data_IF_773887888227
#
_entry.id   IF_773887888227
#
_cell.length_a   1.000
_cell.length_b   1.000
_cell.length_c   1.000
_cell.angle_alpha   90.00
_cell.angle_beta   90.00
_cell.angle_gamma   90.00
#
_symmetry.space_group_name_H-M   'P 1'
#
loop_
_entity.id
_entity.type
_entity.pdbx_description
1 polymer ?
#
# COMPACT_ATOMS: atom_id res chain seq x y z
N UNK A 1 -11.92 -2.21 17.00
CA UNK A 1 -10.54 -2.43 16.86
C UNK A 1 -9.91 -2.99 18.27
N UNK A 2 -9.42 -3.38 19.01
CA UNK A 2 -8.63 -3.48 20.40
C UNK A 2 -7.27 -2.97 20.36
N UNK A 3 -7.20 -1.96 21.04
CA UNK A 3 -5.88 -1.52 21.41
C UNK A 3 -5.05 -2.71 22.30
N UNK A 4 -3.95 -3.13 21.63
CA UNK A 4 -2.85 -3.98 22.34
C UNK A 4 -1.83 -3.62 22.92
N UNK A 5 -1.02 -4.08 24.36
CA UNK A 5 0.18 -3.59 24.58
C UNK A 5 1.13 -4.45 24.18
N UNK A 6 2.30 -3.59 23.76
CA UNK A 6 3.06 -4.76 23.03
C UNK A 6 4.15 -3.98 24.00
N UNK A 7 4.63 -3.89 25.29
CA UNK A 7 5.82 -3.75 25.99
C UNK A 7 6.18 -4.94 26.58
N UNK A 8 5.54 -6.25 26.45
CA UNK A 8 6.70 -7.40 27.00
C UNK A 8 6.17 -8.45 25.41
N UNK A 9 5.99 -7.93 24.29
CA UNK A 9 5.81 -8.19 22.72
C UNK A 9 6.73 -7.90 21.56
N UNK A 10 7.97 -9.72 21.93
CA UNK A 10 8.78 -9.29 20.51
C UNK A 10 7.92 -8.37 18.94
N UNK A 11 8.93 -7.41 18.71
CA UNK A 11 8.49 -7.08 17.38
C UNK A 11 9.59 -7.82 16.12
N UNK A 12 10.27 -8.38 16.30
CA UNK A 12 10.97 -9.60 15.44
C UNK A 12 9.90 -9.68 14.24
N UNK A 13 9.93 -9.82 13.23
CA UNK A 13 9.01 -10.14 12.31
C UNK A 13 9.48 -11.89 11.84
N UNK A 14 8.55 -12.72 11.76
CA UNK A 14 8.46 -14.08 11.01
C UNK A 14 9.14 -13.79 9.59
N UNK A 15 9.74 -14.26 9.20
CA UNK A 15 10.33 -14.16 7.32
C UNK A 15 9.41 -14.87 6.94
N UNK A 16 8.99 -14.55 5.10
CA UNK A 16 7.87 -15.57 4.72
C UNK A 16 8.09 -15.55 3.26
N UNK A 17 7.81 -16.25 2.69
CA UNK A 17 7.79 -16.65 1.48
C UNK A 17 6.79 -17.90 1.02
N UNK A 18 6.52 -16.87 -0.54
CA UNK A 18 5.22 -17.17 -0.72
C UNK A 18 5.34 -17.47 -2.48
N UNK A 19 4.40 -18.32 -2.99
CA UNK A 19 4.29 -18.27 -4.86
C UNK A 19 3.90 -16.65 -4.86
N UNK A 20 4.30 -16.18 -5.66
CA UNK A 20 3.80 -14.42 -6.51
C UNK A 20 3.56 -15.02 -7.63
N UNK A 21 3.05 -13.66 -8.33
CA UNK A 21 2.40 -13.68 -10.23
C UNK A 21 3.48 -14.09 -10.63
N UNK A 22 4.87 -14.12 -10.54
CA UNK A 22 5.97 -14.12 -11.54
C UNK A 22 7.17 -14.99 -10.85
N UNK A 23 6.88 -15.36 -9.44
CA UNK A 23 8.38 -16.03 -9.01
C UNK A 23 7.74 -16.45 -7.78
N UNK A 24 8.57 -16.53 -7.04
CA UNK A 24 8.97 -16.77 -5.32
C UNK A 24 9.02 -15.18 -4.79
N UNK A 25 8.29 -14.65 -4.01
CA UNK A 25 7.94 -13.57 -2.93
C UNK A 25 8.49 -13.99 -1.75
N UNK A 26 9.22 -13.04 -1.00
CA UNK A 26 9.75 -12.77 0.41
C UNK A 26 9.11 -11.42 0.68
N UNK A 27 9.20 -11.69 1.96
CA UNK A 27 8.76 -10.32 3.24
C UNK A 27 8.52 -10.68 4.54
N UNK A 28 8.21 -10.01 5.49
CA UNK A 28 7.77 -9.93 6.74
C UNK A 28 6.47 -9.84 7.76
N UNK A 29 6.03 -11.11 8.15
CA UNK A 29 4.85 -11.38 9.16
C UNK A 29 4.87 -10.86 10.29
N UNK A 30 4.33 -9.53 10.66
CA UNK A 30 4.70 -9.31 12.09
C UNK A 30 2.68 -9.59 12.66
N UNK A 31 3.09 -10.35 14.06
CA UNK A 31 1.84 -11.03 14.28
C UNK A 31 1.66 -10.47 16.04
N UNK A 32 0.26 -9.62 16.01
CA UNK A 32 0.04 -8.88 17.60
C UNK A 32 0.20 -9.89 18.56
N UNK A 33 0.18 -9.73 20.01
CA UNK A 33 0.00 -10.84 21.06
C UNK A 33 -1.02 -11.30 21.40
N UNK A 34 -1.06 -12.65 21.17
CA UNK A 34 -3.14 -13.63 20.96
C UNK A 34 -3.02 -14.27 20.43
N UNK A 35 -3.82 -14.85 20.64
CA UNK A 35 -4.58 -16.20 19.76
C UNK A 35 -5.69 -15.61 18.53
N UNK A 36 -5.10 -14.91 17.73
CA UNK A 36 -6.04 -14.90 16.59
C UNK A 36 -7.32 -15.16 16.56
N UNK A 37 -7.95 -15.37 15.02
CA UNK A 37 -7.00 -15.03 14.20
C UNK A 37 -7.36 -13.08 13.88
N UNK A 38 -6.47 -12.38 13.71
CA UNK A 38 -6.16 -11.09 13.41
C UNK A 38 -6.74 -10.53 12.49
N UNK A 39 -7.15 -9.41 11.86
CA UNK A 39 -7.05 -8.62 10.43
C UNK A 39 -5.65 -8.36 10.27
N UNK A 40 -5.98 -8.21 8.83
CA UNK A 40 -4.23 -8.53 8.01
C UNK A 40 -3.73 -7.40 7.43
N UNK A 41 -3.19 -6.18 7.44
CA UNK A 41 -2.93 -5.50 6.58
C UNK A 41 -1.64 -5.80 5.46
N UNK A 42 -1.63 -5.64 4.40
CA UNK A 42 -0.65 -5.55 3.45
C UNK A 42 0.03 -4.20 2.97
N UNK A 43 0.58 -3.99 3.74
CA UNK A 43 2.18 -2.64 3.00
C UNK A 43 2.56 -3.16 1.76
N UNK A 44 2.30 -2.24 0.73
CA UNK A 44 2.77 -2.36 -0.27
C UNK A 44 4.05 -0.92 -0.55
N UNK A 45 5.26 -1.38 -0.27
CA UNK A 45 6.27 -0.83 -0.51
C UNK A 45 6.04 0.38 -1.78
N UNK A 46 6.87 1.59 -1.58
CA UNK A 46 7.04 1.94 -2.86
C UNK A 46 8.15 1.78 -3.87
N UNK A 47 8.70 2.50 -4.60
CA UNK A 47 9.87 2.31 -5.34
C UNK A 47 11.70 2.20 -5.15
N UNK A 48 11.32 2.62 -3.74
CA UNK A 48 12.48 2.89 -2.79
C UNK A 48 12.90 1.83 -2.38
N UNK A 49 12.64 0.91 -2.43
CA UNK A 49 13.06 -0.72 -1.83
C UNK A 49 13.91 -1.22 -2.81
N UNK A 50 15.27 -1.27 -2.98
CA UNK A 50 16.07 -1.54 -3.85
C UNK A 50 16.14 -3.27 -3.98
N UNK A 51 16.86 -3.80 -4.87
CA UNK A 51 17.25 -4.98 -5.14
C UNK A 51 18.30 -5.53 -3.71
N UNK A 52 17.90 -6.82 -3.17
CA UNK A 52 19.07 -7.18 -2.40
C UNK A 52 18.89 -6.68 -1.16
N UNK A 53 17.97 -5.85 -0.57
CA UNK A 53 18.40 -5.53 1.15
C UNK A 53 17.48 -6.32 1.25
N UNK A 54 17.36 -6.52 2.99
CA UNK A 54 16.31 -7.05 3.45
C UNK A 54 15.80 -6.12 4.71
N UNK A 55 15.67 -5.01 4.36
CA UNK A 55 15.54 -3.88 5.33
C UNK A 55 13.87 -4.16 4.67
N UNK A 56 13.15 -3.79 6.25
CA UNK A 56 12.28 -3.65 6.62
C UNK A 56 11.85 -2.11 6.52
N UNK A 57 10.87 -1.33 5.77
CA UNK A 57 10.87 0.00 5.00
C UNK A 57 9.96 0.73 6.05
N UNK A 58 8.70 0.24 6.42
CA UNK A 58 7.84 0.74 7.57
C UNK A 58 7.88 0.16 9.35
N UNK A 59 8.68 -0.06 9.69
CA UNK A 59 9.01 -0.85 11.02
C UNK A 59 7.94 0.14 12.37
N UNK A 60 8.22 1.42 12.01
CA UNK A 60 7.32 2.21 12.83
C UNK A 60 5.70 2.27 12.46
N UNK A 61 5.53 2.52 11.25
CA UNK A 61 3.80 1.64 10.77
C UNK A 61 3.53 -0.15 11.06
N UNK A 62 4.55 -1.10 11.25
CA UNK A 62 4.04 -2.31 11.63
C UNK A 62 4.19 -2.43 13.08
N UNK A 63 4.45 -1.34 14.01
CA UNK A 63 3.89 -1.40 15.17
C UNK A 63 3.09 -0.95 15.97
N UNK A 64 2.24 0.37 14.86
CA UNK A 64 1.46 0.97 14.96
C UNK A 64 -0.01 0.12 14.98
N UNK A 65 -0.09 -0.54 13.44
CA UNK A 65 -0.98 -1.63 13.13
C UNK A 65 -0.93 -2.74 14.08
N UNK A 66 0.39 -3.09 14.80
CA UNK A 66 0.22 -4.14 15.86
C UNK A 66 -0.34 -3.56 17.01
N UNK A 67 -0.05 -2.55 17.65
CA UNK A 67 -1.24 -2.07 18.71
C UNK A 67 -2.34 -1.79 18.47
N UNK A 68 -3.22 -1.43 17.39
CA UNK A 68 -4.62 -1.65 16.95
C UNK A 68 -4.68 -2.92 16.85
N UNK A 69 -4.00 -4.00 16.95
CA UNK A 69 -4.22 -5.55 16.89
C UNK A 69 -4.36 -6.49 15.85
N UNK A 70 -3.92 -5.62 14.66
CA UNK A 70 -3.54 -6.01 13.24
C UNK A 70 -2.21 -6.64 12.86
N UNK A 71 -2.59 -7.44 12.95
CA UNK A 71 -1.33 -8.53 11.85
C UNK A 71 -0.80 -7.36 10.37
N UNK A 72 0.67 -7.11 10.14
CA UNK A 72 1.16 -6.65 9.39
C UNK A 72 2.23 -7.65 8.62
N UNK A 73 1.81 -7.95 7.25
CA UNK A 73 2.56 -8.02 6.32
C UNK A 73 3.29 -7.17 4.92
N UNK A 74 4.24 -7.01 4.95
CA UNK A 74 5.23 -6.35 3.98
C UNK A 74 5.63 -7.33 3.22
N UNK A 75 5.44 -7.20 2.34
CA UNK A 75 6.33 -8.32 0.81
C UNK A 75 6.59 -7.27 0.19
N UNK A 76 7.70 -7.93 -0.47
CA UNK A 76 8.42 -7.69 -1.27
C UNK A 76 7.78 -8.06 -2.96
N UNK A 77 7.54 -7.48 -3.74
CA UNK A 77 7.40 -7.69 -5.27
C UNK A 77 8.59 -8.08 -6.10
N UNK A 78 8.16 -8.70 -7.16
CA UNK A 78 9.06 -9.27 -8.01
C UNK A 78 10.47 -8.43 -8.21
N UNK A 79 11.57 -8.48 -8.32
CA UNK A 79 12.38 -7.51 -8.58
C UNK A 79 12.52 -6.63 -7.41
N UNK A 80 12.32 -6.69 -6.37
CA UNK A 80 12.57 -5.53 -5.35
C UNK A 80 12.76 -6.21 -3.62
N UNK A 81 13.69 -5.53 -2.87
CA UNK A 81 13.94 -6.20 -1.57
C UNK A 81 14.48 -8.06 -1.85
N UNK A 82 14.24 -8.42 -0.99
CA UNK A 82 14.67 -10.05 -1.17
C UNK A 82 14.41 -10.85 -2.19
N UNK A 83 12.89 -10.76 -2.85
CA UNK A 83 12.16 -11.24 -4.36
C UNK A 83 13.04 -11.32 -5.22
N UNK A 84 13.35 -12.18 -5.95
CA UNK A 84 13.26 -12.33 -6.83
C UNK A 84 13.23 -11.84 -8.39
N UNK A 85 13.19 -11.14 -9.27
CA UNK A 85 12.52 -11.13 -10.41
C UNK A 85 13.61 -9.75 -11.20
N UNK A 86 12.72 -9.72 -12.45
CA UNK A 86 13.27 -8.13 -13.10
C UNK A 86 13.37 -7.04 -12.25
N UNK A 87 14.17 -6.34 -12.24
CA UNK A 87 14.13 -4.90 -11.77
C UNK A 87 13.69 -3.97 -12.63
N UNK A 88 12.99 -2.60 -11.46
CA UNK A 88 12.07 -1.74 -12.86
C UNK A 88 13.00 -1.25 -14.00
N UNK A 89 14.36 -1.07 -13.91
CA UNK A 89 15.45 -0.32 -14.71
C UNK A 89 15.43 -1.24 -15.92
N UNK A 90 15.61 -2.59 -15.63
CA UNK A 90 15.66 -3.46 -16.83
C UNK A 90 14.41 -3.39 -17.73
N UNK A 91 12.86 -3.87 -17.09
CA UNK A 91 11.87 -4.05 -17.64
C UNK A 91 11.24 -2.46 -18.23
N UNK A 92 11.40 -1.52 -17.50
CA UNK A 92 11.18 -0.16 -18.05
C UNK A 92 12.35 0.62 -18.32
N UNK A 93 13.22 0.55 -19.67
CA UNK A 93 14.22 1.12 -19.92
C UNK A 93 14.19 2.59 -20.70
N UNK A 94 12.65 2.59 -21.23
CA UNK A 94 12.55 4.35 -21.49
C UNK A 94 12.96 5.30 -20.89
N UNK A 95 13.08 6.28 -21.19
CA UNK A 95 13.47 7.65 -20.14
C UNK A 95 11.97 8.46 -19.46
N UNK A 96 12.11 8.69 -18.48
CA UNK A 96 11.23 8.96 -17.46
C UNK A 96 9.98 9.85 -18.08
N UNK A 97 9.12 10.39 -18.09
CA UNK A 97 8.52 11.27 -18.97
C UNK A 97 7.89 11.43 -20.81
N UNK A 98 8.67 10.03 -20.87
CA UNK A 98 8.29 9.60 -22.29
C UNK A 98 6.87 8.67 -22.26
N UNK A 99 6.07 8.80 -23.82
CA UNK A 99 5.35 8.08 -23.88
C UNK A 99 5.36 6.25 -23.84
N UNK A 100 6.60 6.06 -23.90
CA UNK A 100 6.86 4.89 -24.45
C UNK A 100 7.20 4.27 -22.84
N UNK A 101 7.88 5.31 -21.83
CA UNK A 101 7.83 4.95 -20.18
C UNK A 101 6.42 5.19 -19.82
N UNK A 102 6.00 6.12 -19.82
CA UNK A 102 4.61 5.08 -19.71
C UNK A 102 3.49 4.29 -20.24
N UNK A 103 3.74 3.60 -20.84
CA UNK A 103 3.20 2.78 -21.33
C UNK A 103 3.73 1.44 -20.97
N UNK A 104 5.28 1.27 -21.09
CA UNK A 104 6.27 0.48 -20.16
C UNK A 104 5.83 -0.03 -18.63
N UNK A 105 5.79 1.26 -17.84
CA UNK A 105 5.20 0.99 -16.38
C UNK A 105 4.22 1.23 -15.85
N UNK A 106 2.83 1.25 -17.03
CA UNK A 106 1.65 0.54 -17.08
C UNK A 106 1.44 -0.55 -17.49
N UNK A 107 2.20 -1.25 -18.16
CA UNK A 107 2.93 -2.78 -18.27
C UNK A 107 2.98 -3.47 -17.31
N UNK A 108 3.79 -2.98 -16.69
CA UNK A 108 4.76 -3.47 -15.55
C UNK A 108 3.78 -3.18 -13.88
N UNK A 109 3.21 -2.56 -13.70
CA UNK A 109 1.82 -1.88 -12.56
C UNK A 109 0.89 -3.27 -12.58
N UNK A 110 0.60 -3.21 -14.13
CA UNK A 110 -0.63 -4.46 -13.99
C UNK A 110 -0.21 -5.67 -13.65
N UNK A 111 1.18 -6.08 -13.59
CA UNK A 111 2.02 -7.18 -13.93
C UNK A 111 2.70 -7.41 -12.46
N UNK A 112 2.38 -6.47 -11.25
CA UNK A 112 2.88 -6.75 -9.97
C UNK A 112 1.98 -6.83 -9.46
N UNK A 113 0.72 -6.35 -9.43
CA UNK A 113 -0.60 -6.19 -8.72
C UNK A 113 -0.93 -7.52 -8.24
N UNK A 114 -0.56 -8.75 -9.83
CA UNK A 114 -0.39 -10.10 -9.28
C UNK A 114 0.08 -10.67 -8.22
N UNK A 115 1.34 -9.66 -7.43
CA UNK A 115 2.18 -10.15 -6.38
C UNK A 115 1.77 -9.48 -5.18
N UNK A 116 0.98 -8.31 -5.40
CA UNK A 116 -0.04 -8.05 -4.47
C UNK A 116 -1.24 -8.88 -4.10
N UNK A 117 -1.95 -9.82 -5.30
CA UNK A 117 -2.64 -10.44 -4.97
C UNK A 117 -2.51 -11.86 -4.49
N UNK A 118 -0.82 -11.98 -4.71
CA UNK A 118 -0.54 -13.12 -4.35
C UNK A 118 -0.16 -13.42 -3.03
N UNK A 119 0.15 -11.77 -2.20
CA UNK A 119 0.51 -11.85 -0.68
C UNK A 119 -1.15 -11.76 -0.41
N UNK A 120 -2.17 -11.09 -0.76
CA UNK A 120 -3.42 -11.96 -0.26
C UNK A 120 -3.99 -13.21 -0.53
N UNK A 121 -3.54 -14.17 -1.04
CA UNK A 121 -3.60 -15.41 -1.82
C UNK A 121 -2.88 -15.95 -0.11
N UNK A 122 -1.38 -15.83 0.02
CA UNK A 122 -1.14 -16.30 1.07
C UNK A 122 -1.24 -15.84 2.62
N UNK A 123 -1.68 -14.42 2.82
CA UNK A 123 -2.02 -14.06 4.23
C UNK A 123 -3.51 -14.81 4.52
N UNK A 124 -4.71 -14.54 3.79
CA UNK A 124 -5.67 -15.44 3.89
C UNK A 124 -5.52 -16.48 4.21
N UNK A 125 -4.27 -17.77 3.63
CA UNK A 125 -4.45 -18.43 4.12
C UNK A 125 -3.54 -18.97 5.39
N UNK A 126 -3.45 -18.27 6.54
CA UNK A 126 -2.60 -18.56 7.35
C UNK A 126 -3.99 -18.58 8.57
N UNK A 127 -3.53 -19.57 9.76
CA UNK A 127 -4.43 -19.92 10.68
C UNK A 127 -4.89 -18.64 11.60
N UNK A 128 -3.40 -17.97 11.72
CA UNK A 128 -3.83 -16.59 12.59
C UNK A 128 -4.53 -15.48 12.05
N UNK A 129 -4.38 -15.46 10.54
CA UNK A 129 -4.85 -14.15 10.19
C UNK A 129 -7.00 -14.73 10.20
N UNK A 130 -7.67 -13.31 10.07
CA UNK A 130 -8.98 -13.21 9.28
C UNK A 130 -8.87 -13.19 8.25
N UNK A 131 -9.20 -13.86 7.35
CA UNK A 131 -9.40 -13.57 5.98
C UNK A 131 -10.43 -12.99 5.68
N UNK A 132 -11.13 -12.42 6.05
CA UNK A 132 -12.69 -11.86 6.08
C UNK A 132 -12.53 -10.01 6.51
N UNK A 133 -10.83 -9.81 6.82
CA UNK A 133 -10.65 -8.52 7.70
C UNK A 133 -9.08 -8.01 6.90
N UNK A 134 -9.36 -8.34 5.44
CA UNK A 134 -8.35 -8.12 4.79
C UNK A 134 -7.61 -6.91 4.36
N UNK A 135 -7.06 -6.06 4.69
CA UNK A 135 -6.52 -4.39 4.17
C UNK A 135 -5.26 -4.32 3.44
N UNK A 136 -5.66 -4.03 2.28
CA UNK A 136 -4.67 -3.39 1.57
C UNK A 136 -3.85 -1.85 1.61
N UNK A 137 -3.05 -1.88 2.30
CA UNK A 137 -1.89 -0.25 2.21
C UNK A 137 -1.05 0.08 1.41
N UNK A 138 -0.83 1.01 1.02
CA UNK A 138 0.62 1.34 0.40
C UNK A 138 1.14 2.71 0.05
N UNK A 139 2.24 3.24 -0.14
CA UNK A 139 2.57 4.26 -0.17
C UNK A 139 3.68 4.61 -1.58
N UNK A 140 3.28 5.14 -2.44
CA UNK A 140 3.98 5.99 -3.36
C UNK A 140 3.12 5.38 -4.60
N UNK A 141 4.04 4.40 -4.91
CA UNK A 141 4.06 3.11 -6.09
C UNK A 141 3.29 1.88 -5.13
N UNK A 142 3.17 2.02 -4.37
CA UNK A 142 2.03 0.81 -3.38
C UNK A 142 0.46 1.93 -3.13
N UNK A 143 0.39 2.83 -2.83
CA UNK A 143 -0.36 3.65 -3.49
C UNK A 143 -1.22 3.16 -4.42
N UNK A 144 -0.28 3.52 -5.78
CA UNK A 144 -0.64 2.78 -6.83
C UNK A 144 -1.84 1.50 -6.86
N UNK A 145 -0.38 0.19 -6.23
CA UNK A 145 -1.15 -0.58 -6.15
C UNK A 145 -2.29 -1.07 -4.77
N UNK A 146 -2.36 -0.31 -3.84
CA UNK A 146 -3.72 -0.16 -2.88
C UNK A 146 -4.81 -0.24 -4.00
N UNK A 147 -5.26 1.06 -5.37
CA UNK A 147 -6.19 1.43 -5.67
C UNK A 147 -6.61 0.24 -6.70
N UNK A 148 -5.47 -0.60 -7.61
CA UNK A 148 -5.41 -1.67 -8.39
C UNK A 148 -5.77 -2.49 -7.82
N UNK A 149 -5.54 -3.48 -6.54
CA UNK A 149 -5.54 -4.17 -5.83
C UNK A 149 -7.13 -4.22 -5.38
N UNK A 150 -7.64 -3.04 -5.01
CA UNK A 150 -9.07 -2.93 -4.08
C UNK A 150 -10.12 -3.38 -5.49
N UNK A 151 -9.46 -2.50 -6.72
CA UNK A 151 -10.65 -2.84 -8.34
C UNK A 151 -10.25 -4.71 -8.82
N UNK A 152 -9.12 -5.23 -8.15
CA UNK A 152 -9.08 -6.40 -8.96
C UNK A 152 -9.75 -7.58 -7.80
N UNK A 153 -9.70 -7.37 -6.71
CA UNK A 153 -10.42 -8.43 -5.93
C UNK A 153 -11.01 -7.92 -4.52
N UNK A 154 -12.72 -8.65 -4.41
CA UNK A 154 -13.48 -8.28 -3.67
C UNK A 154 -13.16 -8.63 -2.45
N UNK A 155 -11.87 -9.43 -1.96
CA UNK A 155 -11.51 -9.95 -0.48
C UNK A 155 -11.50 -8.88 0.19
N UNK A 156 -10.62 -7.75 -0.52
CA UNK A 156 -10.33 -6.79 0.44
C UNK A 156 -11.19 -6.05 0.85
N UNK A 157 -11.94 -5.77 2.65
CA UNK A 157 -12.49 -5.51 3.02
C UNK A 157 -12.31 -3.50 2.74
N UNK A 158 -10.91 -3.22 2.98
CA UNK A 158 -10.75 -1.36 2.44
C UNK A 158 -9.46 -1.17 2.42
N UNK A 159 -8.76 -0.06 1.93
CA UNK A 159 -7.77 0.51 1.50
C UNK A 159 -7.11 1.39 2.34
N UNK A 160 -6.29 1.90 2.46
CA UNK A 160 -5.17 2.69 2.81
C UNK A 160 -4.28 3.20 2.17
N UNK A 161 -4.18 4.77 1.08
CA UNK A 161 -3.89 4.86 -0.51
C UNK A 161 -2.65 6.38 0.01
N UNK A 162 -1.38 6.30 0.68
CA UNK A 162 -0.80 7.11 0.84
C UNK A 162 -0.14 7.68 -0.37
N UNK A 163 -0.25 8.73 -1.18
CA UNK A 163 0.02 9.58 -1.64
C UNK A 163 0.45 8.65 -3.30
N UNK A 164 -0.38 7.72 -3.63
CA UNK A 164 -0.35 6.71 -4.57
C UNK A 164 -0.31 7.79 -5.97
N UNK A 165 0.13 7.90 -6.91
CA UNK A 165 0.68 8.69 -7.86
C UNK A 165 1.36 9.69 -8.58
N UNK A 166 1.60 10.60 -6.76
CA UNK A 166 1.81 11.52 -6.74
C UNK A 166 3.09 12.12 -7.80
N UNK A 167 3.92 11.33 -7.59
CA UNK A 167 5.00 11.86 -8.60
C UNK A 167 4.74 11.85 -10.23
N UNK A 168 3.84 10.79 -10.29
CA UNK A 168 3.59 10.21 -12.03
C UNK A 168 2.19 11.14 -12.23
N UNK A 169 1.36 11.52 -11.88
CA UNK A 169 0.09 12.53 -12.14
C UNK A 169 -0.14 12.93 -13.24
N UNK A 170 1.16 13.77 -13.27
CA UNK A 170 1.01 14.97 -14.28
C UNK A 170 1.90 14.88 -15.78
N UNK A 171 2.79 13.92 -15.25
CA UNK A 171 3.90 13.38 -16.34
C UNK A 171 3.55 12.17 -17.23
N UNK A 172 2.60 11.01 -16.53
CA UNK A 172 1.98 9.95 -16.70
C UNK A 172 0.46 9.97 -17.03
N UNK A 173 -0.07 10.23 -18.18
CA UNK A 173 -1.46 10.21 -18.45
C UNK A 173 -2.09 8.65 -18.61
N UNK A 174 -1.17 7.66 -18.92
CA UNK A 174 -2.01 6.40 -18.70
C UNK A 174 -1.95 5.49 -17.73
N UNK A 175 -0.88 6.17 -16.92
CA UNK A 175 -1.07 5.80 -15.50
C UNK A 175 -2.09 6.67 -14.81
N UNK A 176 -2.14 7.92 -14.94
CA UNK A 176 -3.07 8.49 -14.56
C UNK A 176 -4.72 8.23 -14.79
N UNK A 177 -5.19 7.49 -16.16
CA UNK A 177 -6.59 7.06 -16.60
C UNK A 177 -6.77 5.80 -16.27
N UNK A 178 -5.67 4.33 -15.68
CA UNK A 178 -5.82 3.71 -15.15
C UNK A 178 -6.16 3.83 -13.63
N UNK A 179 -5.93 4.84 -12.37
CA UNK A 179 -5.98 4.77 -11.44
C UNK A 179 -7.69 5.24 -11.56
N UNK A 180 -7.62 6.57 -12.53
CA UNK A 180 -9.36 6.71 -12.12
C UNK A 180 -10.32 5.34 -12.78
N UNK A 181 -9.88 4.78 -13.87
CA UNK A 181 -10.63 3.32 -14.24
C UNK A 181 -10.70 2.62 -12.85
N UNK A 182 -9.69 2.25 -12.22
CA UNK A 182 -9.84 1.21 -10.98
C UNK A 182 -10.51 1.79 -10.20
N UNK A 183 -10.47 3.54 -9.70
CA UNK A 183 -10.96 4.24 -8.89
C UNK A 183 -12.90 4.10 -9.09
N UNK A 184 -12.97 4.10 -10.56
CA UNK A 184 -13.99 4.16 -10.81
C UNK A 184 -15.28 2.59 -10.81
N UNK A 185 -14.15 1.79 -10.59
CA UNK A 185 -14.81 0.25 -10.02
C UNK A 185 -15.14 -0.42 -8.89
N UNK A 186 -14.28 0.57 -7.75
CA UNK A 186 -14.04 0.05 -6.13
C UNK A 186 -15.69 0.02 -6.32
N UNK A 187 -15.67 -0.78 -4.82
CA UNK A 187 -16.51 -1.17 -4.44
C UNK A 187 -16.59 -1.66 -3.07
N UNK A 188 -15.39 -1.50 -2.69
CA UNK A 188 -14.61 -1.39 -1.15
C UNK A 188 -14.43 -0.64 -0.50
N UNK A 189 -14.32 0.42 0.62
CA UNK A 189 -14.33 1.54 1.51
C UNK A 189 -12.63 1.63 1.16
N UNK A 190 -12.27 3.09 0.82
CA UNK A 190 -10.41 3.78 1.01
C UNK A 190 -10.62 4.80 1.38
N UNK A 191 -9.34 4.90 1.86
CA UNK A 191 -9.12 6.07 2.84
C UNK A 191 -7.31 6.53 1.86
N UNK A 192 -7.83 8.14 1.20
CA UNK A 192 -6.74 8.47 0.46
C UNK A 192 -6.00 9.55 1.38
N UNK A 193 -4.71 9.57 1.97
CA UNK A 193 -4.19 9.85 2.76
C UNK A 193 -2.71 10.93 1.99
N UNK A 194 -2.50 12.17 2.34
CA UNK A 194 -1.53 12.59 1.60
C UNK A 194 -0.99 14.09 2.67
N UNK A 195 -0.08 14.90 2.84
CA UNK A 195 0.58 15.60 3.10
C UNK A 195 0.51 17.13 1.95
N UNK A 196 0.19 18.03 2.35
CA UNK A 196 -0.18 19.29 1.52
C UNK A 196 1.22 19.72 0.72
N UNK A 197 2.49 19.53 0.93
CA UNK A 197 3.32 20.09 0.70
C UNK A 197 4.20 18.51 -0.46
N UNK A 198 3.41 17.52 -0.69
CA UNK A 198 3.62 16.33 -1.00
C UNK A 198 4.45 16.88 -2.75
N UNK A 199 4.91 16.36 -3.33
CA UNK A 199 4.72 16.27 -5.30
C UNK A 199 4.01 16.45 -5.83
N UNK A 200 2.81 16.16 -5.47
CA UNK A 200 1.68 16.72 -6.58
C UNK A 200 -0.01 16.09 -5.52
N UNK A 201 -0.33 17.14 -4.98
CA UNK A 201 -1.66 15.96 -4.22
C UNK A 201 -3.34 15.94 -5.17
N UNK A 202 -2.96 16.69 -6.76
CA UNK A 202 -4.12 16.15 -7.66
C UNK A 202 -4.28 14.40 -7.94
N UNK A 203 -4.05 13.23 -7.50
CA UNK A 203 -4.21 12.06 -7.51
C UNK A 203 -5.18 12.08 -6.16
N UNK A 204 -4.96 12.67 -5.07
CA UNK A 204 -5.98 12.39 -3.70
C UNK A 204 -7.24 13.26 -4.00
N UNK A 205 -6.98 14.15 -4.77
CA UNK A 205 -8.14 15.29 -5.10
C UNK A 205 -9.00 14.70 -5.97
N UNK A 206 -8.19 14.74 -7.37
CA UNK A 206 -8.90 14.23 -8.80
C UNK A 206 -9.80 12.39 -8.09
N UNK A 207 -9.28 11.91 -7.75
CA UNK A 207 -9.91 10.25 -7.15
C UNK A 207 -10.86 10.26 -6.46
N UNK A 208 -10.90 11.23 -5.33
CA UNK A 208 -11.83 11.40 -3.93
C UNK A 208 -13.11 12.47 -4.50
N UNK A 209 -13.01 12.80 -5.55
CA UNK A 209 -14.23 13.95 -6.28
C UNK A 209 -14.92 12.70 -7.45
N UNK A 210 -14.06 11.99 -7.86
CA UNK A 210 -14.27 10.39 -8.65
C UNK A 210 -15.23 9.89 -7.66
N UNK A 211 -14.86 9.57 -6.28
CA UNK A 211 -15.51 9.09 -5.93
C UNK A 211 -16.69 9.24 -5.17
N UNK A 212 -16.68 10.35 -4.90
CA UNK A 212 -17.73 11.16 -4.24
C UNK A 212 -18.86 11.50 -5.20
N UNK A 213 -18.86 11.26 -6.43
CA UNK A 213 -19.82 12.08 -7.81
C UNK A 213 -20.31 10.67 -7.57
N UNK A 214 -19.80 9.40 -7.24
CA UNK A 214 -20.22 7.89 -7.55
C UNK A 214 -21.12 7.45 -6.85
N UNK A 215 -20.74 8.23 -5.40
CA UNK A 215 -21.51 8.01 -4.37
C UNK A 215 -20.85 6.82 -3.12
N UNK A 216 -19.45 6.42 -3.58
CA UNK A 216 -18.66 5.29 -3.16
C UNK A 216 -18.33 6.53 -1.63
N UNK A 217 -18.26 5.00 -0.76
CA UNK A 217 -17.82 5.19 0.39
C UNK A 217 -16.13 5.59 0.47
N UNK A 218 -15.62 6.15 0.86
CA UNK A 218 -14.36 6.85 1.03
C UNK A 218 -14.09 8.19 1.64
N UNK A 219 -13.16 7.81 2.20
CA UNK A 219 -12.46 9.62 3.04
C UNK A 219 -11.09 9.77 1.88
N UNK A 220 -11.07 10.79 1.97
CA UNK A 220 -9.72 11.55 1.92
C UNK A 220 -9.17 12.43 2.80
N UNK A 221 -7.99 13.07 3.10
CA UNK A 221 -7.42 13.89 3.78
C UNK A 221 -6.10 14.21 3.60
N UNK A 222 -6.08 15.86 2.82
CA UNK A 222 -4.94 16.83 2.73
C UNK A 222 -3.98 17.51 3.82
N UNK A 223 -2.99 16.88 4.65
CA UNK A 223 -2.93 16.77 5.79
C UNK A 223 -1.71 18.09 5.65
N UNK A 224 -1.81 18.84 6.61
CA UNK A 224 -0.86 20.10 6.43
C UNK A 224 0.46 20.05 6.38
N UNK A 225 0.98 20.65 5.86
CA UNK A 225 2.24 20.40 5.34
C UNK A 225 3.18 19.60 6.43
N UNK A 226 3.86 18.48 5.86
CA UNK A 226 5.01 17.64 6.87
C UNK A 226 6.90 17.51 6.68
N UNK A 227 7.84 18.18 7.23
CA UNK A 227 8.99 18.38 7.19
C UNK A 227 8.94 19.11 5.58
N UNK A 228 10.09 18.62 4.58
CA UNK A 228 10.64 19.40 3.51
C UNK A 228 9.88 19.09 2.44
N UNK A 229 8.85 19.87 1.77
CA UNK A 229 8.82 19.71 0.11
C UNK A 229 9.24 18.76 -0.57
N UNK A 230 8.14 18.19 -1.01
CA UNK A 230 8.56 16.65 -1.66
C UNK A 230 9.13 15.53 -1.28
N UNK A 231 10.37 15.09 -1.43
CA UNK A 231 10.90 13.78 -1.63
C UNK A 231 10.79 13.53 0.15
N UNK A 232 11.01 14.72 1.10
CA UNK A 232 10.40 14.28 2.70
C UNK A 232 9.20 13.84 2.72
N UNK A 233 8.14 14.90 2.30
CA UNK A 233 7.00 14.85 2.58
C UNK A 233 6.12 13.66 2.01
N UNK A 234 6.87 13.31 1.05
CA UNK A 234 6.79 12.18 0.51
C UNK A 234 6.62 10.70 1.20
N UNK A 235 7.72 10.94 2.39
CA UNK A 235 7.71 9.85 3.24
C UNK A 235 6.76 9.72 4.95
N UNK A 236 5.47 10.96 4.66
CA UNK A 236 4.46 10.65 5.14
C UNK A 236 4.04 9.67 6.12
N UNK A 237 3.70 8.65 5.03
CA UNK A 237 3.28 7.27 5.56
C UNK A 237 4.27 6.72 6.75
N UNK A 238 4.99 6.68 5.99
CA UNK A 238 6.80 5.78 6.78
C UNK A 238 6.82 6.20 8.30
N UNK A 239 6.43 8.12 8.05
CA UNK A 239 7.69 9.03 9.14
C UNK A 239 6.20 9.69 9.72
N UNK A 240 5.31 9.77 9.47
CA UNK A 240 3.99 10.47 9.98
C UNK A 240 3.06 9.79 10.95
N UNK A 241 3.04 8.80 11.04
CA UNK A 241 2.23 8.06 12.31
C UNK A 241 1.46 8.42 13.28
N UNK A 242 2.40 9.53 13.64
CA UNK A 242 1.45 10.20 15.25
C UNK A 242 0.99 11.35 14.44
N UNK A 243 0.68 11.68 13.20
CA UNK A 243 0.08 12.55 12.45
C UNK A 243 -1.18 11.81 12.16
N UNK A 244 -0.96 11.07 11.14
CA UNK A 244 -2.33 10.50 10.66
C UNK A 244 -3.12 9.08 10.78
N UNK A 245 -2.07 8.32 11.73
CA UNK A 245 -2.19 7.33 12.45
C UNK A 245 -4.34 7.46 12.97
N UNK A 246 -4.50 8.40 13.74
CA UNK A 246 -5.83 8.74 14.69
C UNK A 246 -6.86 8.92 13.35
N UNK A 247 -6.41 9.54 11.68
CA UNK A 247 -7.41 8.81 11.04
C UNK A 247 -7.65 8.06 10.66
N UNK A 248 -6.51 7.33 10.40
CA UNK A 248 -6.72 6.27 9.51
C UNK A 248 -7.22 5.17 10.54
N UNK A 249 -7.11 5.51 12.22
CA UNK A 249 -7.66 4.24 13.00
C UNK A 249 -9.42 4.57 12.92
N UNK A 250 -9.78 5.77 12.74
CA UNK A 250 -11.57 5.83 12.65
C UNK A 250 -11.61 5.43 11.52
N UNK A 251 -11.46 5.31 10.55
CA UNK A 251 -11.66 4.80 8.94
C UNK A 251 -11.65 3.39 9.36
N UNK A 252 -10.32 3.19 9.89
CA UNK A 252 -10.43 1.28 9.82
C UNK A 252 -11.57 1.01 11.06
N UNK A 253 -12.07 1.33 12.20
CA UNK A 253 -12.77 1.00 13.00
C UNK A 253 -14.63 0.90 12.36
N UNK A 254 -14.75 1.73 11.37
CA UNK A 254 -15.72 1.82 11.14
C UNK A 254 -16.10 0.59 9.98
N UNK A 255 -14.95 0.40 9.79
CA UNK A 255 -15.07 -0.94 8.28
C UNK A 255 -14.02 -2.12 9.13
N UNK A 256 -13.94 -2.79 9.57
CA UNK A 256 -13.47 -4.13 10.23
C UNK A 256 -13.92 -3.94 11.18
#
# INVERSE_FOLDING_TARGET
>A
MQITNLNDHSMAPREVEFAGGTGVLKGFLFTPPGEGPFPCVIDNHGSATPPGTTDLSHPQTAALFLSWGCAYLFPHRAGYGNSLGIVVGDEVPAPRGTVEHDDQMSARLICENKDVIAALDYAAGLEEIDAERMIVMGSSLGGIHTLLALAADPRWRCGLDFSGGASQWAKHPKIKQMLLDAASTLTQPVCLIQPENDFNTAPTTEISALLEQRGHSHEAKIFPPWGTAGPEAHRFCAAGQQIWGPFAYDFLERYL
#
